data_IF_261168442140
#
_entry.id   IF_261168442140
#
_cell.length_a   1.000
_cell.length_b   1.000
_cell.length_c   1.000
_cell.angle_alpha   90.00
_cell.angle_beta   90.00
_cell.angle_gamma   90.00
#
_symmetry.space_group_name_H-M   'P 1'
#
loop_
_entity.id
_entity.type
_entity.pdbx_description
1 polymer ?
#
# COMPACT_ATOMS: atom_id res chain seq x y z
N UNK A 1 9.95 -12.72 -23.48
CA UNK A 1 9.94 -11.16 -24.00
C UNK A 1 11.22 -10.57 -23.44
N UNK A 2 12.58 -10.15 -24.26
CA UNK A 2 13.47 -9.58 -23.12
C UNK A 2 12.66 -8.11 -22.88
N UNK A 3 12.32 -7.38 -22.11
CA UNK A 3 12.54 -6.47 -21.88
C UNK A 3 13.55 -5.70 -21.22
N UNK A 4 14.65 -5.14 -22.03
CA UNK A 4 15.63 -4.06 -21.83
C UNK A 4 14.62 -2.80 -21.63
N UNK A 5 13.97 -2.80 -20.81
CA UNK A 5 13.34 -1.43 -20.19
C UNK A 5 13.75 -0.56 -19.22
N UNK A 6 13.94 0.30 -18.75
CA UNK A 6 14.62 1.51 -17.84
C UNK A 6 13.57 1.75 -16.91
N UNK A 7 13.50 1.61 -16.03
CA UNK A 7 12.05 2.40 -15.06
C UNK A 7 12.98 2.95 -13.52
N UNK A 8 12.38 3.92 -13.47
CA UNK A 8 12.75 4.74 -12.18
C UNK A 8 11.28 4.15 -11.33
N UNK A 9 12.02 4.01 -10.19
CA UNK A 9 11.03 3.84 -8.90
C UNK A 9 11.51 4.87 -7.88
N UNK A 10 10.41 5.71 -7.45
CA UNK A 10 10.47 6.90 -6.58
C UNK A 10 9.69 5.45 -5.31
N UNK A 11 10.43 6.04 -4.08
CA UNK A 11 9.90 5.33 -2.64
C UNK A 11 10.48 3.78 -2.89
N UNK A 12 11.23 3.55 -3.48
CA UNK A 12 11.47 2.05 -3.56
C UNK A 12 12.45 1.50 -2.71
N UNK A 13 12.54 2.06 -1.51
CA UNK A 13 13.28 1.54 -0.43
C UNK A 13 11.92 1.48 0.70
N UNK A 14 10.71 1.79 0.52
CA UNK A 14 9.34 1.56 1.17
C UNK A 14 8.90 0.24 0.98
N UNK A 15 7.68 -0.26 1.41
CA UNK A 15 7.25 -1.26 1.72
C UNK A 15 6.54 -2.23 0.28
N UNK A 16 6.33 -1.10 -0.61
CA UNK A 16 5.89 -1.28 -2.11
C UNK A 16 7.40 -1.54 -2.98
N UNK A 17 7.92 -0.46 -2.92
CA UNK A 17 9.44 -0.43 -3.47
C UNK A 17 10.31 -1.65 -3.52
N UNK A 18 10.61 -1.83 -2.12
CA UNK A 18 11.34 -3.13 -2.23
C UNK A 18 10.84 -4.24 -2.88
N UNK A 19 9.08 -4.74 -2.77
CA UNK A 19 9.04 -5.48 -3.44
C UNK A 19 8.60 -5.32 -5.25
N UNK A 20 8.34 -4.08 -5.49
CA UNK A 20 8.35 -3.99 -7.12
C UNK A 20 9.73 -3.64 -7.46
N UNK A 21 10.58 -3.56 -7.40
CA UNK A 21 12.18 -3.32 -7.44
C UNK A 21 12.21 -5.05 -7.45
N UNK A 22 12.51 -5.54 -6.46
CA UNK A 22 12.62 -7.18 -6.46
C UNK A 22 11.80 -7.98 -8.14
N UNK A 23 10.45 -7.76 -7.86
CA UNK A 23 9.84 -8.03 -9.15
C UNK A 23 10.08 -7.65 -10.58
N UNK A 24 10.67 -6.28 -10.70
CA UNK A 24 11.58 -5.74 -12.03
C UNK A 24 12.91 -6.53 -12.33
N UNK A 25 13.64 -6.60 -11.47
CA UNK A 25 14.42 -7.08 -11.21
C UNK A 25 14.87 -9.08 -12.16
N UNK A 26 14.28 -9.12 -10.90
CA UNK A 26 13.59 -11.09 -11.53
C UNK A 26 12.70 -10.95 -13.46
N UNK A 27 12.60 -10.26 -13.46
CA UNK A 27 12.26 -10.24 -14.70
C UNK A 27 12.96 -9.01 -15.81
N UNK A 28 14.22 -8.78 -15.62
CA UNK A 28 15.63 -8.62 -16.34
C UNK A 28 14.94 -7.36 -17.06
N UNK A 29 14.44 -6.08 -15.65
CA UNK A 29 14.61 -4.63 -15.86
C UNK A 29 16.01 -3.66 -15.43
N UNK A 30 15.83 -2.66 -16.03
CA UNK A 30 16.60 -2.11 -15.36
C UNK A 30 16.20 -1.29 -14.71
N UNK A 31 16.79 -1.14 -13.03
CA UNK A 31 16.06 -0.21 -12.50
C UNK A 31 16.82 0.75 -11.86
N UNK A 32 16.39 1.73 -12.08
CA UNK A 32 16.90 3.15 -11.11
C UNK A 32 15.64 3.57 -9.86
N UNK A 33 16.36 3.66 -8.31
CA UNK A 33 15.59 3.95 -7.46
C UNK A 33 15.87 5.62 -6.77
N UNK A 34 14.48 5.96 -6.58
CA UNK A 34 15.11 7.44 -5.79
C UNK A 34 14.52 7.69 -4.62
N UNK A 35 15.01 7.39 -3.47
CA UNK A 35 14.52 7.65 -2.11
C UNK A 35 15.35 8.24 -1.49
N UNK A 36 14.26 8.62 -0.59
CA UNK A 36 15.38 9.23 1.19
C UNK A 36 16.15 8.59 1.85
N UNK A 37 16.13 7.06 1.77
CA UNK A 37 17.15 6.06 2.13
C UNK A 37 17.60 5.14 1.25
N UNK A 38 18.75 4.56 1.86
CA UNK A 38 19.30 3.61 0.81
C UNK A 38 18.53 2.08 0.62
N UNK A 39 18.22 1.84 -0.56
CA UNK A 39 17.63 0.39 -0.87
C UNK A 39 17.88 -0.18 -0.01
N UNK A 40 17.28 -2.11 -0.20
CA UNK A 40 18.20 -3.54 0.58
C UNK A 40 18.95 -3.35 0.18
N UNK A 41 20.50 -3.97 0.82
CA UNK A 41 21.58 -4.09 0.30
C UNK A 41 21.72 -5.16 -0.88
N UNK A 42 20.45 -6.63 -0.60
CA UNK A 42 20.54 -6.81 -1.65
C UNK A 42 20.77 -6.70 -3.15
N UNK A 43 19.55 -5.41 -3.85
CA UNK A 43 19.81 -4.90 -4.51
C UNK A 43 21.16 -4.02 -5.32
N UNK A 44 21.96 -3.65 -3.97
CA UNK A 44 22.99 -2.45 -4.15
C UNK A 44 24.20 -2.53 -5.37
N UNK A 45 24.05 -3.94 -5.96
CA UNK A 45 24.79 -4.02 -7.08
C UNK A 45 23.76 -4.27 -8.68
N UNK A 46 22.31 -3.87 -8.37
CA UNK A 46 21.73 -4.30 -9.78
C UNK A 46 20.82 -3.47 -9.76
N UNK A 47 21.00 -2.20 -9.29
CA UNK A 47 20.01 -1.00 -8.95
C UNK A 47 20.86 0.46 -9.34
N UNK A 48 20.12 1.64 -10.03
CA UNK A 48 21.22 2.73 -9.97
C UNK A 48 20.48 3.65 -8.47
N UNK A 49 21.33 3.80 -7.79
CA UNK A 49 20.20 4.44 -6.15
C UNK A 49 20.67 5.52 -6.12
N UNK A 50 19.82 6.80 -6.52
CA UNK A 50 19.91 7.76 -5.98
C UNK A 50 19.36 7.88 -4.81
N UNK A 51 19.72 8.71 -3.82
CA UNK A 51 19.50 9.12 -2.61
C UNK A 51 18.96 10.66 -2.94
N UNK A 52 17.44 11.10 -2.21
CA UNK A 52 17.37 12.37 -2.75
C UNK A 52 15.84 12.45 -2.19
N UNK A 53 15.02 13.60 -2.21
CA UNK A 53 13.72 13.85 -2.45
C UNK A 53 12.92 14.50 -3.69
N UNK A 54 11.95 13.65 -3.74
CA UNK A 54 11.20 13.70 -5.19
C UNK A 54 10.65 15.11 -5.31
N UNK A 55 10.60 16.05 -4.07
CA UNK A 55 10.24 18.04 -4.30
C UNK A 55 11.81 18.27 -4.90
N UNK A 56 12.86 17.69 -4.49
CA UNK A 56 14.15 17.91 -5.91
C UNK A 56 13.86 17.99 -7.01
N UNK A 57 13.92 18.93 -7.79
CA UNK A 57 14.25 18.26 -9.30
C UNK A 57 15.58 17.79 -10.07
N UNK A 58 16.47 17.96 -9.81
CA UNK A 58 18.04 17.72 -9.91
C UNK A 58 17.96 16.22 -9.02
N UNK A 59 17.81 15.88 -8.06
CA UNK A 59 17.61 14.23 -7.67
C UNK A 59 16.26 13.51 -8.47
N UNK A 60 15.33 14.15 -8.80
CA UNK A 60 14.39 13.44 -9.89
C UNK A 60 14.96 13.13 -11.23
N UNK A 61 15.76 14.11 -11.82
CA UNK A 61 16.39 14.09 -13.26
C UNK A 61 17.60 13.20 -13.00
N UNK A 62 18.22 12.81 -12.34
CA UNK A 62 19.70 12.10 -12.00
C UNK A 62 18.77 10.94 -11.70
N UNK A 63 17.95 10.54 -11.55
CA UNK A 63 17.33 8.81 -11.25
C UNK A 63 16.59 8.51 -13.15
N UNK A 64 16.06 10.11 -12.90
CA UNK A 64 14.66 9.76 -14.70
C UNK A 64 16.07 9.35 -15.76
N UNK A 65 17.81 9.81 -15.38
CA UNK A 65 18.33 9.45 -16.78
C UNK A 65 18.52 8.61 -17.80
N UNK A 66 17.60 8.34 -19.37
CA UNK A 66 18.16 6.96 -19.57
C UNK A 66 16.97 6.33 -19.63
N UNK A 67 16.19 6.64 -19.27
CA UNK A 67 14.55 5.51 -18.13
C UNK A 67 13.82 6.28 -19.20
N UNK A 68 13.25 5.06 -19.45
CA UNK A 68 11.77 5.15 -20.46
C UNK A 68 10.08 5.14 -19.72
N UNK A 69 10.21 5.03 -18.23
CA UNK A 69 9.40 4.75 -17.45
C UNK A 69 9.41 5.55 -16.29
N UNK A 70 8.35 5.61 -15.41
CA UNK A 70 8.46 6.01 -14.06
C UNK A 70 7.26 5.08 -13.23
N UNK A 71 7.81 4.25 -12.18
CA UNK A 71 6.33 4.44 -10.70
C UNK A 71 7.07 5.46 -10.23
N UNK A 72 5.80 5.91 -9.77
CA UNK A 72 5.66 6.69 -8.56
C UNK A 72 5.30 6.26 -7.56
N UNK A 73 5.67 5.87 -6.15
CA UNK A 73 5.53 5.10 -5.37
C UNK A 73 5.83 5.87 -3.86
N UNK A 74 7.07 7.10 -3.75
CA UNK A 74 7.29 7.77 -2.89
C UNK A 74 5.54 8.54 -2.61
N UNK A 75 5.57 8.20 -1.04
CA UNK A 75 4.28 9.61 0.06
C UNK A 75 4.31 9.48 0.97
N UNK A 76 4.07 10.57 1.45
CA UNK A 76 4.38 10.84 2.62
C UNK A 76 3.25 10.04 3.54
N UNK A 77 3.89 9.34 4.67
CA UNK A 77 2.91 8.97 5.74
C UNK A 77 1.48 9.32 6.18
N UNK A 78 0.60 9.06 6.23
CA UNK A 78 -0.53 9.15 6.49
C UNK A 78 -0.52 9.80 8.33
N UNK A 79 0.43 9.71 8.73
CA UNK A 79 0.43 10.29 10.38
C UNK A 79 1.69 11.50 10.34
N UNK A 80 2.03 12.27 8.71
CA UNK A 80 2.79 13.44 9.15
C UNK A 80 1.85 14.60 9.16
N UNK A 81 2.34 15.60 9.20
CA UNK A 81 1.18 16.71 9.58
C UNK A 81 0.89 17.75 7.82
N UNK A 82 -0.13 17.98 7.59
CA UNK A 82 -1.03 18.11 6.27
C UNK A 82 0.05 19.13 5.35
N UNK A 83 0.75 19.83 5.60
CA UNK A 83 1.60 20.92 5.16
C UNK A 83 2.92 19.53 4.35
N UNK A 84 3.51 19.12 5.28
CA UNK A 84 4.13 18.01 4.59
C UNK A 84 3.87 16.92 3.98
N UNK A 85 2.50 16.62 4.41
CA UNK A 85 1.38 15.95 3.72
C UNK A 85 1.54 16.00 1.88
N UNK A 86 0.66 17.23 2.63
CA UNK A 86 0.40 18.23 1.06
C UNK A 86 1.56 18.35 -0.17
N UNK A 87 3.09 18.65 0.27
CA UNK A 87 4.76 19.35 -0.10
C UNK A 87 4.57 17.76 -0.85
N UNK A 88 4.76 16.95 -0.15
CA UNK A 88 5.19 15.49 -0.55
C UNK A 88 4.20 14.74 -1.46
N UNK A 89 3.39 14.79 -1.47
CA UNK A 89 2.02 14.26 -2.28
C UNK A 89 1.92 14.97 -3.17
N UNK A 90 1.48 16.16 -3.35
CA UNK A 90 1.22 16.50 -4.01
C UNK A 90 2.34 17.83 -4.98
N UNK A 91 3.15 18.45 -4.63
CA UNK A 91 4.13 18.87 -5.33
C UNK A 91 5.39 17.87 -5.65
N UNK A 92 5.64 17.21 -4.64
CA UNK A 92 6.40 16.41 -5.20
C UNK A 92 5.94 14.90 -6.70
N UNK A 93 4.67 15.12 -6.42
CA UNK A 93 4.52 14.49 -7.55
C UNK A 93 4.25 15.50 -9.17
N UNK A 94 4.07 16.72 -8.79
CA UNK A 94 4.42 17.22 -9.91
C UNK A 94 5.34 17.22 -10.47
N UNK A 95 6.09 17.51 -9.40
CA UNK A 95 7.98 17.88 -9.81
C UNK A 95 8.37 16.53 -10.63
N UNK A 96 7.92 15.10 -9.88
CA UNK A 96 8.33 13.70 -11.05
C UNK A 96 6.84 13.75 -12.34
N UNK A 97 6.18 14.56 -12.37
CA UNK A 97 5.79 14.53 -13.80
C UNK A 97 6.43 15.40 -14.91
N UNK A 98 6.94 16.34 -13.83
CA UNK A 98 7.48 17.92 -15.25
C UNK A 98 8.89 16.89 -15.27
N UNK A 99 9.35 16.64 -14.42
CA UNK A 99 10.71 15.72 -15.04
C UNK A 99 10.85 15.14 -15.42
N UNK A 100 10.16 13.75 -15.56
CA UNK A 100 9.61 12.83 -16.62
C UNK A 100 9.09 13.48 -18.08
N UNK A 101 8.23 14.48 -18.33
CA UNK A 101 8.02 14.77 -19.68
C UNK A 101 9.28 15.59 -20.34
N UNK A 102 9.93 16.31 -19.61
CA UNK A 102 11.03 16.65 -20.00
C UNK A 102 12.18 15.84 -20.42
N UNK A 103 12.26 14.67 -19.53
CA UNK A 103 13.48 13.79 -20.04
C UNK A 103 12.87 12.84 -21.10
N UNK A 104 11.59 13.19 -21.12
CA UNK A 104 11.21 11.61 -22.76
C UNK A 104 10.07 10.85 -22.24
N UNK A 105 10.37 10.57 -21.04
CA UNK A 105 9.59 9.34 -20.53
C UNK A 105 8.02 9.07 -21.25
N UNK A 106 7.77 7.86 -21.56
CA UNK A 106 6.75 7.69 -22.52
C UNK A 106 5.20 6.97 -21.49
N UNK A 107 5.65 6.61 -20.34
CA UNK A 107 4.73 6.27 -19.40
C UNK A 107 5.57 6.56 -17.60
N UNK A 108 3.71 6.93 -17.23
CA UNK A 108 4.05 7.89 -15.82
C UNK A 108 2.83 6.70 -14.77
N UNK A 109 3.40 5.64 -13.82
CA UNK A 109 2.35 4.97 -12.81
C UNK A 109 2.83 5.74 -11.64
N UNK A 110 1.31 6.46 -11.49
CA UNK A 110 1.17 6.97 -10.31
C UNK A 110 0.72 6.14 -9.14
N UNK A 111 0.77 5.75 -8.45
CA UNK A 111 0.29 5.06 -7.28
C UNK A 111 -0.75 5.94 -5.90
N UNK A 112 -1.56 6.11 -5.93
CA UNK A 112 -2.79 6.62 -5.26
C UNK A 112 -3.20 5.74 -4.35
N UNK A 113 -4.45 6.04 -3.90
CA UNK A 113 -4.95 5.01 -2.84
C UNK A 113 -6.97 5.14 -2.99
N UNK A 114 -7.72 4.08 -2.44
CA UNK A 114 -8.66 4.33 -2.27
C UNK A 114 -8.50 5.12 -1.03
N UNK A 115 -7.95 5.83 -0.42
CA UNK A 115 -8.63 6.53 0.58
C UNK A 115 -9.10 7.65 0.14
N UNK A 116 -8.56 8.46 -1.15
CA UNK A 116 -8.97 9.44 -2.02
C UNK A 116 -10.98 9.56 -2.05
N UNK A 117 -11.44 8.01 -2.02
CA UNK A 117 -12.86 8.00 -2.09
C UNK A 117 -13.64 8.58 -0.62
N UNK A 118 -13.07 8.35 0.63
CA UNK A 118 -13.41 8.47 1.82
C UNK A 118 -13.82 7.16 2.39
N UNK A 119 -14.81 7.52 3.34
CA UNK A 119 -15.35 6.22 4.32
C UNK A 119 -16.74 6.11 3.87
N UNK A 120 -16.28 5.22 3.11
CA UNK A 120 -18.44 4.45 2.69
C UNK A 120 -18.70 3.29 2.58
N UNK A 121 -19.74 2.84 3.13
CA UNK A 121 -20.14 1.56 3.34
C UNK A 121 -20.88 1.21 2.30
N UNK A 122 -19.39 0.47 1.36
CA UNK A 122 -19.78 0.49 -0.20
C UNK A 122 -19.02 -0.93 -0.32
N UNK A 123 -19.68 -1.92 -1.52
CA UNK A 123 -18.84 -2.89 -1.66
C UNK A 123 -18.40 -3.35 -3.41
N UNK A 124 -19.04 -2.39 -3.74
CA UNK A 124 -18.70 -1.94 -5.97
C UNK A 124 -18.28 -0.37 -5.88
N UNK A 125 -17.31 0.08 -4.81
CA UNK A 125 -17.02 2.04 -5.54
C UNK A 125 -16.47 1.76 -6.75
N UNK A 126 -16.79 2.47 -8.33
CA UNK A 126 -15.85 2.57 -9.08
C UNK A 126 -15.10 3.79 -9.43
N UNK A 127 -14.60 3.96 -10.29
CA UNK A 127 -13.54 4.88 -10.14
C UNK A 127 -14.29 6.36 -10.90
N UNK A 128 -15.28 6.29 -10.74
CA UNK A 128 -16.35 7.65 -11.39
C UNK A 128 -16.93 8.13 -10.60
N UNK A 129 -16.31 7.16 -8.76
CA UNK A 129 -17.38 7.80 -7.73
C UNK A 129 -16.48 9.38 -7.20
N UNK A 130 -17.00 10.18 -6.80
CA UNK A 130 -17.13 11.20 -5.76
C UNK A 130 -15.13 10.71 -5.21
N UNK A 131 -14.94 12.12 -4.92
CA UNK A 131 -13.36 12.06 -4.38
C UNK A 131 -13.57 12.48 -3.32
N UNK A 132 -13.99 12.41 -1.80
CA UNK A 132 -14.17 12.69 -0.61
C UNK A 132 -13.12 12.45 -0.01
N UNK A 133 -11.86 12.60 0.27
CA UNK A 133 -10.43 12.18 0.41
C UNK A 133 -10.55 12.23 1.86
N UNK A 134 -10.33 11.33 2.41
CA UNK A 134 -10.32 10.79 3.75
C UNK A 134 -9.03 11.28 4.39
N UNK A 135 -9.20 12.19 5.30
CA UNK A 135 -8.78 13.13 6.19
C UNK A 135 -7.34 13.91 5.36
N UNK A 136 -6.19 14.46 5.73
CA UNK A 136 -5.40 15.03 5.12
C UNK A 136 -4.72 14.38 4.28
N UNK A 137 -4.13 13.14 4.31
CA UNK A 137 -3.90 12.20 2.97
C UNK A 137 -4.18 11.62 1.82
N UNK A 138 -5.59 11.19 2.14
CA UNK A 138 -6.98 11.41 1.30
C UNK A 138 -7.22 11.96 -0.03
N UNK A 139 -7.23 13.49 1.05
CA UNK A 139 -7.33 15.00 0.08
C UNK A 139 -5.87 15.32 -1.01
N UNK A 140 -4.94 15.05 -0.16
CA UNK A 140 -3.36 15.28 -0.88
C UNK A 140 -3.44 14.43 -2.31
N UNK A 141 -3.83 12.86 -2.62
CA UNK A 141 -3.91 11.51 -3.24
C UNK A 141 -4.93 12.16 -4.06
N UNK A 142 -6.16 12.94 -3.75
CA UNK A 142 -7.11 13.02 -4.88
C UNK A 142 -6.57 14.49 -6.04
N UNK A 143 -5.76 15.28 -5.14
CA UNK A 143 -5.06 16.50 -5.38
C UNK A 143 -4.58 16.00 -6.35
N UNK A 144 -3.29 15.08 -6.16
CA UNK A 144 -2.18 14.33 -7.03
C UNK A 144 -2.95 14.17 -7.99
N UNK A 145 -4.24 12.66 -7.41
CA UNK A 145 -4.88 12.74 -9.43
C UNK A 145 -4.86 13.69 -10.21
N UNK A 146 -5.90 14.87 -9.74
CA UNK A 146 -6.02 16.21 -10.64
C UNK A 146 -5.10 16.67 -11.35
N UNK A 147 -3.84 16.49 -10.50
CA UNK A 147 -2.30 16.75 -11.08
C UNK A 147 -1.83 15.82 -12.26
N UNK A 148 -2.07 14.85 -11.94
CA UNK A 148 -1.96 13.74 -13.11
C UNK A 148 -2.59 13.70 -14.05
N UNK A 149 -3.75 14.21 -14.06
CA UNK A 149 -4.79 14.06 -15.06
C UNK A 149 -4.58 15.23 -16.34
N UNK A 150 -3.72 15.80 -15.88
CA UNK A 150 -2.96 17.41 -16.44
C UNK A 150 -1.81 17.12 -17.38
N UNK A 151 -1.36 16.26 -17.15
CA UNK A 151 0.05 15.91 -17.74
C UNK A 151 -0.47 14.53 -18.90
N UNK A 152 -1.21 14.15 -19.19
CA UNK A 152 -2.14 12.81 -19.92
C UNK A 152 -1.95 13.25 -21.60
N UNK A 153 -0.88 12.74 -22.29
CA UNK A 153 -1.28 13.10 -23.41
C UNK A 153 -0.84 11.56 -24.18
N UNK A 154 -1.10 11.57 -26.08
CA UNK A 154 -1.13 10.41 -26.67
C UNK A 154 0.90 10.14 -26.29
N UNK A 155 1.26 10.76 -26.29
CA UNK A 155 2.85 10.79 -26.22
C UNK A 155 3.63 10.38 -24.43
N UNK A 156 2.69 10.75 -23.62
CA UNK A 156 2.92 10.33 -22.28
C UNK A 156 2.10 10.04 -21.62
N UNK A 157 1.62 8.73 -21.52
CA UNK A 157 0.75 8.21 -20.49
C UNK A 157 0.59 8.07 -19.36
N UNK A 158 0.02 8.26 -18.64
CA UNK A 158 -0.29 8.63 -17.15
C UNK A 158 -1.50 7.67 -16.51
N UNK A 159 -0.90 6.50 -16.13
CA UNK A 159 -1.89 5.72 -15.34
C UNK A 159 -1.67 5.69 -13.70
N UNK A 160 -3.18 6.27 -13.37
CA UNK A 160 -3.11 6.55 -11.80
C UNK A 160 -3.89 4.79 -11.37
N UNK A 161 -3.14 4.18 -10.44
CA UNK A 161 -3.83 3.48 -9.74
C UNK A 161 -4.56 3.75 -8.53
N UNK A 162 -5.24 3.04 -8.09
CA UNK A 162 -5.95 2.99 -6.91
C UNK A 162 -6.11 2.01 -6.01
N UNK A 163 -4.77 1.55 -5.71
CA UNK A 163 -5.00 0.58 -4.85
C UNK A 163 -5.84 -0.11 -3.28
N UNK A 164 -6.57 -0.69 -3.02
CA UNK A 164 -7.13 -0.94 -1.77
C UNK A 164 -6.02 -1.44 -0.67
N UNK A 165 -6.29 -1.48 0.62
CA UNK A 165 -4.78 -2.02 1.36
C UNK A 165 -4.42 -3.07 1.29
N UNK A 166 -2.71 -2.98 0.95
CA UNK A 166 -1.99 -3.86 0.41
C UNK A 166 -0.81 -4.78 1.37
N UNK A 167 -0.71 -5.56 1.31
CA UNK A 167 -0.42 -6.76 2.63
C UNK A 167 0.27 -7.97 1.63
N UNK A 168 1.52 -8.52 1.98
CA UNK A 168 2.24 -9.56 1.61
C UNK A 168 3.33 -9.30 2.38
N UNK A 169 4.47 -10.48 1.60
CA UNK A 169 6.21 -10.28 2.56
C UNK A 169 7.10 -8.40 2.83
N UNK A 170 6.88 -8.40 3.59
CA UNK A 170 7.98 -7.30 3.85
C UNK A 170 6.60 -6.13 5.05
N UNK A 171 5.66 -6.35 4.58
CA UNK A 171 4.14 -5.67 5.79
C UNK A 171 3.88 -6.06 6.82
N UNK A 172 4.08 -5.31 7.97
CA UNK A 172 3.99 -5.32 9.27
C UNK A 172 3.08 -4.22 9.81
N UNK A 173 3.28 -3.65 10.38
CA UNK A 173 2.25 -2.12 10.71
C UNK A 173 1.27 -2.98 11.94
N UNK A 174 0.28 -2.64 11.17
CA UNK A 174 -0.85 -3.34 12.17
C UNK A 174 -1.39 -4.62 12.37
N UNK A 175 -0.67 -5.12 10.52
CA UNK A 175 -1.13 -7.01 10.62
C UNK A 175 -0.02 -7.68 11.12
N UNK A 176 1.32 -6.71 12.04
CA UNK A 176 2.22 -7.29 12.82
C UNK A 176 1.43 -7.52 14.43
N UNK A 177 0.45 -7.11 14.68
CA UNK A 177 -0.04 -7.15 15.50
C UNK A 177 -1.29 -8.92 15.58
N UNK A 178 -2.10 -8.66 14.55
CA UNK A 178 -2.66 -10.38 14.35
C UNK A 178 -1.42 -11.44 14.11
N UNK A 179 -0.47 -11.31 13.75
CA UNK A 179 0.57 -12.17 13.28
C UNK A 179 1.57 -12.64 14.44
N UNK A 180 1.56 -11.94 15.05
CA UNK A 180 2.46 -12.03 16.96
C UNK A 180 1.59 -12.72 17.69
N UNK A 181 0.07 -12.05 17.81
CA UNK A 181 -0.43 -12.98 18.42
C UNK A 181 -0.90 -14.43 18.20
N UNK A 182 -1.39 -14.31 16.48
CA UNK A 182 -1.40 -15.99 15.80
C UNK A 182 -0.15 -16.98 16.18
N UNK A 183 1.00 -16.57 16.36
CA UNK A 183 2.13 -17.01 16.15
C UNK A 183 2.52 -17.43 17.87
N UNK A 184 1.82 -16.30 18.57
CA UNK A 184 2.00 -17.20 20.71
C UNK A 184 0.96 -17.76 20.96
N UNK A 185 0.10 -18.37 20.03
CA UNK A 185 -1.14 -19.10 19.99
C UNK A 185 -2.04 -18.08 21.14
N UNK A 186 -2.43 -17.18 20.61
CA UNK A 186 -3.35 -16.21 21.29
C UNK A 186 -4.41 -16.15 20.38
N UNK A 187 -5.64 -15.72 21.01
CA UNK A 187 -7.06 -15.16 20.09
C UNK A 187 -7.07 -14.05 19.84
N UNK A 188 -7.80 -13.25 18.70
CA UNK A 188 -7.17 -11.68 18.10
C UNK A 188 -8.75 -10.67 18.76
N UNK A 189 -8.61 -9.97 19.39
CA UNK A 189 -9.80 -9.25 19.18
C UNK A 189 -9.67 -8.38 18.27
N UNK A 190 -10.93 -8.40 17.51
CA UNK A 190 -11.44 -7.34 16.56
C UNK A 190 -12.71 -6.48 16.78
N UNK A 191 -12.76 -5.38 17.39
CA UNK A 191 -13.91 -4.33 17.46
C UNK A 191 -14.90 -4.79 16.49
N UNK A 192 -16.06 -4.25 16.80
CA UNK A 192 -17.34 -4.71 15.60
C UNK A 192 -17.38 -5.85 15.13
N UNK A 193 -17.09 -6.83 15.89
CA UNK A 193 -16.45 -8.37 15.55
C UNK A 193 -16.95 -8.65 14.50
N UNK A 194 -15.47 -7.49 13.36
CA UNK A 194 -15.82 -8.16 12.01
C UNK A 194 -16.20 -8.63 10.83
N UNK A 195 -18.11 -8.25 10.90
CA UNK A 195 -18.46 -8.91 10.01
C UNK A 195 -18.83 -8.07 8.69
N UNK A 196 -18.23 -7.07 8.62
CA UNK A 196 -18.05 -6.52 7.54
C UNK A 196 -17.33 -6.68 6.20
N UNK A 197 -17.17 -7.09 5.09
CA UNK A 197 -16.85 -7.21 3.98
C UNK A 197 -15.66 -6.22 3.60
N UNK A 198 -14.37 -6.97 3.65
CA UNK A 198 -13.49 -5.60 3.42
C UNK A 198 -12.05 -6.19 2.07
N UNK A 199 -12.12 -5.75 1.10
CA UNK A 199 -11.05 -5.57 0.52
C UNK A 199 -9.74 -5.34 0.87
N UNK A 200 -9.15 -6.63 0.17
CA UNK A 200 -7.82 -5.88 0.46
C UNK A 200 -6.71 -6.48 -0.68
N UNK A 201 -5.36 -6.59 -0.92
CA UNK A 201 -4.65 -6.60 -1.91
C UNK A 201 -3.31 -7.42 -1.76
N UNK A 202 -2.51 -8.08 -2.52
CA UNK A 202 -1.11 -8.89 -2.38
C UNK A 202 -0.22 -7.85 -3.13
N UNK A 203 0.80 -7.60 -2.32
CA UNK A 203 1.32 -6.68 -2.80
C UNK A 203 2.23 -7.55 -4.44
N UNK A 204 2.11 -8.56 -4.69
CA UNK A 204 2.69 -9.14 -5.87
C UNK A 204 1.40 -8.85 -6.99
N UNK A 205 0.43 -8.83 -6.46
CA UNK A 205 -0.54 -8.56 -7.63
C UNK A 205 -0.86 -6.80 -8.01
N UNK A 206 -0.07 -6.59 -6.81
CA UNK A 206 -0.15 -5.05 -7.16
C UNK A 206 1.35 -4.50 -8.13
N UNK A 207 2.42 -5.34 -7.96
CA UNK A 207 3.44 -5.35 -8.69
C UNK A 207 3.34 -5.58 -10.11
N UNK A 208 2.62 -6.71 -10.26
CA UNK A 208 1.68 -7.44 -11.64
C UNK A 208 1.05 -6.42 -11.94
N UNK A 209 0.12 -5.77 -11.60
CA UNK A 209 -0.36 -4.51 -12.69
C UNK A 209 0.09 -3.41 -12.86
N UNK A 210 1.27 -3.32 -11.67
CA UNK A 210 2.18 -1.70 -12.19
C UNK A 210 2.87 -2.22 -13.84
N UNK A 211 3.03 -3.48 -13.51
CA UNK A 211 3.26 -3.61 -14.81
C UNK A 211 3.18 -3.85 -15.51
N UNK A 212 1.89 -4.18 -16.09
CA UNK A 212 0.75 -4.17 -17.28
C UNK A 212 0.48 -2.54 -17.45
N UNK A 213 0.30 -1.35 -16.64
CA UNK A 213 0.05 -0.70 -17.03
C UNK A 213 1.15 0.30 -17.50
N UNK A 214 2.54 -0.29 -17.26
CA UNK A 214 3.67 -0.12 -18.18
C UNK A 214 4.02 -0.42 -19.55
N UNK A 215 3.44 -1.43 -19.51
CA UNK A 215 3.02 -2.38 -20.68
C UNK A 215 1.96 -2.41 -21.83
N UNK A 216 1.15 -2.22 -21.43
CA UNK A 216 -0.12 -1.91 -21.88
C UNK A 216 -0.29 -0.41 -22.94
N UNK A 217 -1.06 -1.07 -24.27
CA UNK A 217 -0.94 -0.01 -24.91
C UNK A 217 -1.18 1.37 -24.47
N UNK A 218 -1.22 2.63 -24.74
CA UNK A 218 -1.51 4.53 -24.23
C UNK A 218 -2.66 4.43 -23.76
N UNK A 219 -3.50 4.15 -24.94
CA UNK A 219 -4.81 4.51 -25.04
C UNK A 219 -5.54 3.59 -23.46
N UNK A 220 -5.25 2.76 -23.27
CA UNK A 220 -5.73 1.58 -22.38
C UNK A 220 -5.13 2.65 -20.67
N UNK A 221 -3.47 2.50 -20.91
CA UNK A 221 -2.80 2.51 -19.22
C UNK A 221 -3.32 4.50 -19.23
N UNK A 222 -4.06 5.11 -20.20
CA UNK A 222 -3.96 6.87 -19.90
C UNK A 222 -4.96 6.96 -19.02
N UNK A 223 -5.08 6.11 -17.62
CA UNK A 223 -6.45 6.04 -17.13
C UNK A 223 -6.23 6.04 -15.80
N UNK A 224 -7.68 5.49 -14.80
CA UNK A 224 -7.37 5.46 -13.53
C UNK A 224 -8.17 4.19 -13.14
N UNK A 225 -7.49 3.18 -12.14
CA UNK A 225 -7.70 2.04 -12.11
C UNK A 225 -7.91 2.08 -10.67
N UNK A 226 -9.13 0.85 -10.08
CA UNK A 226 -9.20 1.04 -9.33
C UNK A 226 -8.48 -1.22 -8.99
N UNK A 227 -7.57 -0.89 -8.04
CA UNK A 227 -6.74 -2.67 -7.70
C UNK A 227 -6.90 -3.15 -6.29
N UNK A 228 -7.94 -3.67 -6.22
CA UNK A 228 -8.34 -4.97 -5.26
C UNK A 228 -8.23 -6.28 -5.32
N UNK A 229 -8.29 -7.71 -4.62
CA UNK A 229 -8.47 -8.60 -5.11
C UNK A 229 -10.03 -8.93 -5.48
N UNK A 230 -9.68 -9.92 -6.02
CA UNK A 230 -11.15 -10.52 -7.02
C UNK A 230 -12.10 -11.08 -5.29
N UNK A 231 -11.55 -11.67 -4.78
CA UNK A 231 -11.98 -12.74 -3.72
C UNK A 231 -11.84 -12.64 -1.92
N UNK A 232 -12.78 -11.77 -1.46
CA UNK A 232 -12.56 -11.11 -0.27
C UNK A 232 -13.86 -11.54 0.80
N UNK A 233 -13.44 -11.82 1.70
CA UNK A 233 -14.69 -12.08 3.05
C UNK A 233 -14.73 -11.23 3.72
N UNK A 234 -15.26 -11.64 4.98
CA UNK A 234 -15.56 -10.31 6.30
C UNK A 234 -13.84 -10.50 7.12
N UNK A 235 -13.33 -9.38 7.71
CA UNK A 235 -12.17 -9.46 8.73
C UNK A 235 -12.21 -10.59 9.15
N UNK A 236 -13.24 -10.66 9.92
CA UNK A 236 -13.38 -11.71 10.97
C UNK A 236 -13.01 -13.32 10.18
N UNK A 237 -13.60 -12.93 8.58
CA UNK A 237 -13.04 -14.58 8.45
C UNK A 237 -11.90 -14.88 7.79
N UNK A 238 -11.24 -13.54 7.07
CA UNK A 238 -9.79 -13.40 6.82
C UNK A 238 -8.80 -13.10 7.54
N UNK A 239 -8.91 -13.27 9.25
CA UNK A 239 -8.28 -13.10 10.36
C UNK A 239 -8.54 -14.39 10.78
N UNK A 240 -9.47 -14.97 10.73
CA UNK A 240 -9.26 -16.35 11.34
C UNK A 240 -9.00 -17.46 10.68
N UNK A 241 -8.85 -17.12 9.43
CA UNK A 241 -7.89 -18.22 8.63
C UNK A 241 -6.20 -17.69 9.09
N UNK A 242 -5.89 -17.10 9.41
CA UNK A 242 -4.27 -16.72 9.83
C UNK A 242 -4.45 -17.67 11.08
N UNK A 243 -5.51 -17.19 12.35
CA UNK A 243 -5.55 -18.06 13.27
C UNK A 243 -5.67 -19.74 13.38
N UNK A 244 -6.24 -19.78 12.35
CA UNK A 244 -6.92 -21.97 11.93
C UNK A 244 -4.83 -22.32 11.20
N UNK A 245 -4.56 -21.52 10.26
CA UNK A 245 -3.13 -22.00 9.53
C UNK A 245 -2.37 -21.33 10.73
N UNK A 246 -2.11 -21.25 11.84
CA UNK A 246 -1.24 -21.16 13.29
C UNK A 246 -1.54 -22.65 13.95
N UNK A 247 -2.60 -22.94 13.37
CA UNK A 247 -2.68 -24.40 14.11
C UNK A 247 -2.99 -24.66 15.85
N UNK A 248 -2.91 -23.55 16.27
CA UNK A 248 -3.33 -23.33 17.79
C UNK A 248 -5.06 -23.50 18.22
N UNK A 249 -5.82 -23.70 17.27
CA UNK A 249 -7.77 -23.69 17.59
C UNK A 249 -8.38 -22.82 18.22
N UNK A 250 -7.11 -21.47 18.02
CA UNK A 250 -7.54 -19.62 18.72
C UNK A 250 -8.62 -19.30 17.55
N UNK A 251 -9.50 -18.47 18.42
CA UNK A 251 -10.54 -17.48 17.39
C UNK A 251 -10.08 -15.97 17.48
N UNK A 252 -10.72 -15.60 16.82
CA UNK A 252 -10.99 -14.19 16.68
C UNK A 252 -11.88 -13.77 17.38
N UNK A 253 -11.83 -12.90 18.49
CA UNK A 253 -12.90 -12.67 19.72
C UNK A 253 -13.71 -11.32 19.45
N UNK A 254 -14.86 -11.33 19.42
CA UNK A 254 -15.73 -10.42 18.95
C UNK A 254 -15.78 -9.13 20.39
N UNK A 255 -15.03 -8.20 20.45
CA UNK A 255 -15.31 -6.90 21.34
C UNK A 255 -16.30 -5.87 20.77
N UNK A 256 -17.48 -5.56 21.24
CA UNK A 256 -18.38 -4.81 21.32
C UNK A 256 -17.69 -3.33 20.88
N UNK A 257 -18.11 -2.87 19.87
CA UNK A 257 -17.78 -1.56 18.89
C UNK A 257 -17.87 -0.20 19.96
N UNK A 258 -19.02 -0.05 20.60
CA UNK A 258 -19.07 1.23 21.59
C UNK A 258 -18.06 1.22 22.62
N UNK A 259 -17.73 0.72 23.76
CA UNK A 259 -17.01 0.36 24.51
C UNK A 259 -15.18 0.48 24.06
N UNK A 260 -15.06 -0.42 22.88
CA UNK A 260 -13.93 -0.21 22.10
C UNK A 260 -13.15 0.54 21.66
N UNK A 261 -14.56 1.48 20.33
CA UNK A 261 -14.03 2.43 20.08
C UNK A 261 -13.94 3.68 21.41
N UNK A 262 -14.13 3.91 22.27
CA UNK A 262 -14.44 4.99 23.79
C UNK A 262 -12.92 4.64 23.79
N UNK A 263 -12.55 3.44 24.38
CA UNK A 263 -11.41 3.22 24.85
C UNK A 263 -10.05 3.24 23.82
N UNK A 264 -10.26 2.96 22.72
CA UNK A 264 -9.53 3.25 21.79
C UNK A 264 -8.54 4.69 21.64
N UNK A 265 -9.83 5.36 21.64
CA UNK A 265 -9.88 6.84 21.36
C UNK A 265 -9.57 7.70 22.90
N UNK A 266 -9.85 6.78 23.58
CA UNK A 266 -8.75 7.66 25.01
C UNK A 266 -7.68 6.75 24.69
N UNK A 267 -7.23 6.02 24.89
CA UNK A 267 -5.82 5.49 24.74
C UNK A 267 -5.29 5.92 23.90
N UNK A 268 -5.65 6.36 22.57
CA UNK A 268 -4.82 7.41 21.90
C UNK A 268 -4.65 8.64 22.30
N UNK A 269 -5.42 9.38 22.94
CA UNK A 269 -5.07 10.66 23.38
C UNK A 269 -4.00 10.44 24.42
N UNK A 270 -4.09 9.45 24.84
CA UNK A 270 -2.63 9.65 26.30
C UNK A 270 -1.33 8.95 25.34
N UNK A 271 -1.36 8.51 23.97
CA UNK A 271 0.23 7.96 23.53
C UNK A 271 -0.43 6.08 24.04
N UNK A 272 -1.18 5.77 24.53
CA UNK A 272 -0.78 4.73 24.61
C UNK A 272 -1.46 3.29 23.78
N UNK A 273 -2.03 4.06 22.69
CA UNK A 273 -2.69 3.05 21.34
C UNK A 273 -1.94 3.29 20.61
N UNK A 274 -1.44 2.30 19.44
CA UNK A 274 -0.98 2.50 18.10
C UNK A 274 -1.98 2.92 16.82
N UNK A 275 -3.51 2.50 17.34
CA UNK A 275 -4.23 2.29 16.37
C UNK A 275 -5.22 4.04 16.41
N UNK A 276 -5.13 3.88 15.36
CA UNK A 276 -5.95 5.58 14.86
C UNK A 276 -7.04 5.22 15.07
N UNK A 277 -7.82 6.37 15.22
CA UNK A 277 -9.42 6.41 15.06
C UNK A 277 -10.17 6.18 13.96
N UNK A 278 -9.43 6.37 12.94
CA UNK A 278 -10.08 6.51 11.23
C UNK A 278 -9.65 5.01 10.68
N UNK A 279 -8.63 4.24 11.44
CA UNK A 279 -8.81 3.02 10.77
C UNK A 279 -9.67 1.64 11.77
N UNK A 280 -10.09 2.29 13.02
CA UNK A 280 -10.94 1.75 13.54
C UNK A 280 -12.20 2.13 12.50
N UNK A 281 -12.37 3.19 12.02
CA UNK A 281 -14.22 3.52 11.53
C UNK A 281 -14.08 2.46 10.10
N UNK A 282 -13.37 2.27 9.10
CA UNK A 282 -12.43 1.89 8.52
C UNK A 282 -12.68 0.30 8.41
N UNK A 283 -12.74 -0.18 9.88
CA UNK A 283 -12.73 -1.98 10.15
C UNK A 283 -14.38 -2.41 10.35
N UNK A 284 -15.16 -1.13 10.49
CA UNK A 284 -16.35 -1.04 11.18
C UNK A 284 -17.48 -0.85 9.75
N UNK A 285 -17.17 -0.83 8.58
CA UNK A 285 -17.95 -0.67 7.31
C UNK A 285 -17.63 -1.55 6.34
N UNK A 286 -18.19 -2.02 5.46
CA UNK A 286 -18.06 -2.68 4.32
C UNK A 286 -17.17 -2.20 3.35
N UNK A 287 -16.33 -1.99 3.07
CA UNK A 287 -15.20 -1.60 2.13
C UNK A 287 -14.70 -2.70 0.69
N UNK A 288 -15.13 -2.11 -0.45
CA UNK A 288 -14.58 -2.36 -1.75
C UNK A 288 -14.77 -1.80 -2.83
N UNK A 289 -13.85 -2.44 -3.58
CA UNK A 289 -13.83 -1.52 -5.51
C UNK A 289 -14.28 -2.13 -6.54
N UNK A 290 -14.64 -1.84 -7.20
CA UNK A 290 -14.34 -2.63 -8.59
C UNK A 290 -13.63 -2.22 -9.23
N UNK A 291 -13.08 -3.96 -9.88
CA UNK A 291 -11.74 -3.74 -10.31
C UNK A 291 -11.90 -4.13 -12.42
N UNK A 292 -13.31 -3.82 -12.66
CA UNK A 292 -13.37 -4.38 -13.87
C UNK A 292 -12.91 -4.04 -15.17
N UNK A 293 -12.56 -2.30 -14.73
CA UNK A 293 -11.95 -1.59 -15.71
C UNK A 293 -10.67 -1.79 -15.54
N UNK A 294 -9.76 -2.45 -14.96
CA UNK A 294 -8.53 -2.91 -14.67
C UNK A 294 -8.22 -4.33 -15.27
N UNK A 295 -9.30 -4.92 -14.89
CA UNK A 295 -9.17 -6.43 -15.76
C UNK A 295 -9.74 -6.33 -17.30
N UNK A 296 -10.62 -5.05 -17.49
CA UNK A 296 -10.72 -4.85 -19.18
C UNK A 296 -9.92 -4.42 -20.19
N UNK A 297 -9.11 -3.29 -19.36
CA UNK A 297 -8.20 -2.53 -20.26
C UNK A 297 -6.53 -2.74 -19.50
N UNK A 298 -6.14 -3.44 -18.56
CA UNK A 298 -4.76 -3.69 -18.21
C UNK A 298 -4.79 -5.09 -18.57
N UNK A 299 -5.77 -6.20 -18.72
CA UNK A 299 -5.77 -7.60 -18.24
C UNK A 299 -5.47 -8.40 -16.85
N UNK A 300 -5.63 -7.03 -15.70
CA UNK A 300 -5.56 -7.29 -14.13
C UNK A 300 -6.67 -8.50 -13.90
N UNK A 301 -5.79 -9.53 -13.38
CA UNK A 301 -6.45 -10.69 -12.83
C UNK A 301 -5.46 -11.08 -11.39
N UNK A 302 -6.23 -10.52 -10.20
CA UNK A 302 -5.59 -10.73 -9.04
C UNK A 302 -5.26 -12.10 -9.01
N UNK A 303 -3.69 -12.85 -8.37
CA UNK A 303 -3.75 -14.06 -8.00
C UNK A 303 -4.26 -14.33 -6.55
N UNK A 304 -4.17 -14.01 -6.06
CA UNK A 304 -4.26 -14.19 -4.43
C UNK A 304 -5.80 -13.77 -3.67
N UNK A 305 -6.78 -14.38 -2.97
CA UNK A 305 -7.79 -13.94 -2.22
C UNK A 305 -7.05 -12.98 -0.93
N UNK A 306 -8.32 -12.26 -0.06
CA UNK A 306 -7.60 -11.78 0.91
C UNK A 306 -6.76 -12.58 2.10
N UNK A 307 -7.16 -14.50 2.08
CA UNK A 307 -7.08 -14.97 2.57
C UNK A 307 -5.54 -15.42 2.19
N UNK A 308 -5.38 -15.54 1.12
CA UNK A 308 -3.76 -15.91 0.48
C UNK A 308 -3.01 -15.43 0.99
N UNK A 309 -3.01 -13.98 0.86
CA UNK A 309 -2.31 -12.52 0.90
C UNK A 309 -1.81 -12.67 2.29
N UNK A 310 -3.05 -12.59 3.18
CA UNK A 310 -2.84 -12.60 5.17
C UNK A 310 -2.12 -13.59 5.22
N UNK A 311 -1.78 -14.69 5.05
CA UNK A 311 -1.46 -16.23 5.40
C UNK A 311 0.22 -16.23 4.62
N UNK A 312 0.28 -15.78 3.08
CA UNK A 312 1.35 -15.59 3.05
C UNK A 312 2.71 -14.57 3.61
N UNK A 313 1.96 -13.60 4.13
CA UNK A 313 2.34 -12.77 4.76
C UNK A 313 2.57 -13.21 6.03
N UNK A 314 2.23 -14.25 6.95
CA UNK A 314 2.06 -14.21 7.81
C UNK A 314 2.72 -15.56 7.89
N UNK A 315 3.37 -16.48 6.71
CA UNK A 315 4.55 -17.29 6.82
C UNK A 315 5.86 -16.47 6.75
N UNK A 316 5.65 -15.24 5.85
CA UNK A 316 7.09 -14.43 6.02
C UNK A 316 6.95 -13.93 7.06
N UNK A 317 6.52 -13.33 8.15
CA UNK A 317 6.56 -13.39 9.19
C UNK A 317 7.26 -14.31 10.16
N UNK A 318 6.75 -15.54 9.88
CA UNK A 318 7.09 -16.53 11.20
C UNK A 318 8.92 -16.70 10.77
N UNK A 319 9.07 -16.97 9.31
CA UNK A 319 10.54 -17.01 8.89
C UNK A 319 11.72 -15.91 9.42
N UNK A 320 10.83 -14.74 9.53
CA UNK A 320 12.16 -13.56 9.98
C UNK A 320 11.31 -12.63 11.35
N UNK A 321 10.75 -13.55 12.13
CA UNK A 321 9.65 -12.80 13.63
C UNK A 321 10.99 -12.57 14.42
N UNK A 322 12.43 -13.17 14.65
CA UNK A 322 13.39 -12.66 15.41
C UNK A 322 13.73 -11.47 15.20
N UNK A 323 14.35 -11.01 14.03
CA UNK A 323 14.47 -9.86 13.41
C UNK A 323 13.77 -8.48 14.37
N UNK A 324 12.27 -8.88 14.03
CA UNK A 324 11.64 -7.55 14.34
C UNK A 324 10.93 -7.64 15.69
N UNK A 325 11.35 -9.02 16.59
CA UNK A 325 10.77 -8.87 18.10
C UNK A 325 11.55 -7.69 18.84
N UNK A 326 12.52 -6.89 18.39
CA UNK A 326 12.99 -5.91 19.57
C UNK A 326 13.08 -4.46 18.76
N UNK A 327 12.06 -4.62 17.45
CA UNK A 327 12.22 -3.23 16.93
C UNK A 327 10.59 -2.96 17.05
N UNK A 328 10.36 -1.59 17.03
CA UNK A 328 9.20 -1.23 17.21
C UNK A 328 8.60 0.33 15.96
N UNK A 329 7.83 0.71 15.69
CA UNK A 329 7.63 1.65 14.50
C UNK A 329 6.76 2.53 14.30
N UNK A 330 6.33 3.20 13.29
CA UNK A 330 5.35 3.29 13.01
C UNK A 330 5.48 3.98 11.90
N UNK A 331 6.29 2.77 11.05
CA UNK A 331 6.29 2.45 9.43
C UNK A 331 5.62 1.33 8.66
N UNK A 332 5.14 0.81 7.70
CA UNK A 332 4.88 -0.20 7.07
C UNK A 332 5.59 -1.41 7.56
N UNK A 333 6.51 -1.65 7.92
CA UNK A 333 8.01 -2.66 7.29
C UNK A 333 8.26 -2.74 8.57
N UNK A 334 7.87 -1.74 9.93
CA UNK A 334 8.14 -2.25 11.21
C UNK A 334 6.78 -2.88 12.05
N UNK A 335 6.76 -3.52 12.66
CA UNK A 335 5.51 -3.88 14.20
C UNK A 335 5.30 -2.50 14.66
N UNK A 336 3.92 -2.04 14.88
CA UNK A 336 3.24 -1.33 15.60
C UNK A 336 4.00 -1.74 17.22
N UNK A 337 3.96 -0.71 17.93
CA UNK A 337 4.23 -1.06 19.28
C UNK A 337 3.23 -1.37 19.93
N UNK A 338 3.16 -1.85 20.67
CA UNK A 338 1.63 -2.94 21.22
C UNK A 338 0.97 -2.14 22.36
N UNK A 339 1.75 -1.53 22.73
CA UNK A 339 1.49 -0.52 23.90
C UNK A 339 0.91 -1.72 24.90
N UNK A 340 -0.55 -1.18 25.73
CA UNK A 340 -1.77 -1.63 26.40
C UNK A 340 -2.24 -2.92 25.79
N UNK A 341 -2.06 -2.95 24.31
CA UNK A 341 -2.63 -4.39 23.73
C UNK A 341 -1.64 -5.65 24.16
N UNK A 342 -0.55 -5.46 24.34
CA UNK A 342 0.66 -5.97 24.87
C UNK A 342 0.51 -6.66 26.29
N UNK A 343 -0.47 -6.14 26.95
CA UNK A 343 -0.75 -6.88 28.66
C UNK A 343 -1.94 -7.48 27.87
N UNK A 344 -3.11 -6.85 26.93
CA UNK A 344 -4.17 -7.67 26.92
C UNK A 344 -4.02 -8.88 26.16
N UNK A 345 -2.72 -9.40 25.53
CA UNK A 345 -2.51 -10.75 25.00
C UNK A 345 -2.48 -11.51 25.95
N UNK A 346 -1.91 -11.49 27.16
CA UNK A 346 -1.60 -11.96 28.27
C UNK A 346 -3.24 -12.85 28.73
N UNK A 347 -3.92 -12.47 28.17
CA UNK A 347 -5.99 -12.71 28.66
C UNK A 347 -6.95 -13.55 27.94
N UNK A 348 -6.03 -13.36 26.18
CA UNK A 348 -6.58 -13.99 25.49
C UNK A 348 -6.04 -14.80 25.07
#
# INVERSE_FOLDING_TARGET
MNFNRHVVVTGGSGFLGINLVRYLLERGWKVSVLDLEPCRPEFATRIHMVIGDIRDPDAVRQAASGADCLVHAAAALPLQDSATIRSVDVDGTRNCLEVAQREGLSRFVHISSTAVYGIHDQLNTCENAALDGMGPYGRAKAEAEIVCRKFRSPDFAVAILRPKSFIGPERLGIFGLLYDWAADGRGFPLPGGGNHRFQLLDVADLCHVIVQALTSAPEHANRTFNIGASEFGTLKSDFQAVLDYAGFGKRVLRLPSSPAGWMLGLAHRLGLSPVYPWVFRNLTVNSAVDITRARNLLGFHPSYSNRDALIRNFEWYLRHRDQWRRQTGITHTVPWAQGLLGLAKRLF
#
